data_IF_835943207968
#
_entry.id   IF_835943207968
#
_cell.length_a   1.000
_cell.length_b   1.000
_cell.length_c   1.000
_cell.angle_alpha   90.00
_cell.angle_beta   90.00
_cell.angle_gamma   90.00
#
_symmetry.space_group_name_H-M   'P 1'
#
loop_
_entity.id
_entity.type
_entity.pdbx_description
1 polymer ?
#
# COMPACT_ATOMS: atom_id res chain seq x y z
N UNK A 1 33.19 69.00 41.43
CA UNK A 1 32.06 68.12 42.75
C UNK A 1 31.01 68.10 41.89
N UNK A 2 30.47 67.30 40.96
CA UNK A 2 29.32 67.00 40.91
C UNK A 2 28.47 65.94 40.08
N UNK A 3 28.80 64.60 40.52
CA UNK A 3 27.69 63.28 39.91
C UNK A 3 26.45 63.83 40.39
N UNK A 4 25.39 62.85 39.93
CA UNK A 4 25.35 61.89 39.28
C UNK A 4 24.43 61.36 37.91
N UNK A 5 24.25 60.85 37.49
CA UNK A 5 22.33 59.84 37.57
C UNK A 5 22.39 58.93 36.08
N UNK A 6 22.75 57.43 36.01
CA UNK A 6 21.93 56.20 35.39
C UNK A 6 20.84 56.98 34.21
N UNK A 7 21.20 55.88 33.38
CA UNK A 7 20.38 55.17 32.76
C UNK A 7 20.98 53.80 32.03
N UNK A 8 20.71 52.60 32.51
CA UNK A 8 20.89 51.80 31.48
C UNK A 8 19.98 51.50 30.30
N UNK A 9 20.50 50.85 29.00
CA UNK A 9 19.95 50.82 27.72
C UNK A 9 20.39 49.82 27.10
N UNK A 10 19.36 48.39 27.99
CA UNK A 10 19.52 47.16 27.70
C UNK A 10 19.29 47.03 26.07
N UNK A 11 20.03 46.72 24.80
CA UNK A 11 19.80 46.09 23.85
C UNK A 11 19.18 44.72 23.79
N UNK A 12 17.63 44.57 23.47
CA UNK A 12 17.38 43.32 23.27
C UNK A 12 17.41 43.16 21.69
N UNK A 13 18.20 42.06 21.26
CA UNK A 13 18.58 41.69 20.37
C UNK A 13 17.10 40.54 20.06
N UNK A 14 16.12 41.07 19.09
CA UNK A 14 14.93 40.04 18.52
C UNK A 14 15.37 39.56 17.29
N UNK A 15 15.96 38.25 17.56
CA UNK A 15 16.41 37.24 16.70
C UNK A 15 14.58 36.45 16.55
N UNK A 16 14.52 36.91 15.29
CA UNK A 16 13.18 36.65 14.38
C UNK A 16 13.78 35.06 13.69
N UNK A 17 12.96 34.24 14.42
CA UNK A 17 12.98 33.12 14.45
C UNK A 17 11.86 32.51 12.90
N UNK A 18 12.34 32.95 11.33
CA UNK A 18 11.58 32.44 10.33
C UNK A 18 11.57 30.74 10.37
N UNK A 19 10.01 30.61 11.22
CA UNK A 19 9.81 28.84 11.07
C UNK A 19 9.47 28.87 9.79
N UNK A 20 10.67 28.40 8.91
CA UNK A 20 10.08 27.41 7.74
C UNK A 20 9.45 26.45 7.56
N UNK A 21 8.31 26.27 7.72
CA UNK A 21 7.39 25.27 7.37
C UNK A 21 7.54 24.79 6.31
N UNK A 22 8.36 23.38 6.45
CA UNK A 22 8.15 22.39 5.63
C UNK A 22 7.13 22.27 5.10
N UNK A 23 6.85 22.18 3.65
CA UNK A 23 5.18 22.05 3.46
C UNK A 23 5.46 20.67 3.34
N UNK A 24 4.31 19.76 4.28
CA UNK A 24 3.96 18.38 4.41
C UNK A 24 3.60 18.21 3.06
N UNK A 25 4.91 17.33 2.60
CA UNK A 25 4.99 16.91 0.96
C UNK A 25 3.76 15.84 1.25
N UNK A 26 2.22 15.92 1.02
CA UNK A 26 1.40 14.92 0.68
C UNK A 26 2.15 13.54 -0.16
N UNK A 27 1.82 12.41 0.20
CA UNK A 27 2.56 11.24 -1.14
C UNK A 27 1.51 11.54 -1.82
N UNK A 28 1.79 11.97 -3.12
CA UNK A 28 1.49 12.01 -4.75
C UNK A 28 2.40 10.70 -5.26
N UNK A 29 1.22 10.72 -6.21
CA UNK A 29 1.23 9.86 -6.87
C UNK A 29 3.00 9.89 -7.95
N UNK A 30 3.61 8.79 -7.97
CA UNK A 30 4.95 9.14 -8.36
C UNK A 30 5.12 8.71 -9.85
N UNK A 31 5.13 8.84 -11.39
CA UNK A 31 4.83 8.16 -12.28
C UNK A 31 6.97 7.93 -12.95
N UNK A 32 7.43 8.51 -12.04
CA UNK A 32 9.40 8.19 -12.35
C UNK A 32 9.47 6.49 -11.48
N UNK A 33 8.65 6.63 -10.66
CA UNK A 33 8.91 5.36 -9.80
C UNK A 33 8.21 4.19 -10.77
N UNK A 34 7.58 4.32 -10.68
CA UNK A 34 6.49 3.79 -11.28
C UNK A 34 6.46 2.60 -12.74
N UNK A 35 7.70 3.60 -13.41
CA UNK A 35 7.73 3.03 -14.99
C UNK A 35 9.18 2.55 -14.66
N UNK A 36 9.58 2.61 -13.75
CA UNK A 36 11.04 1.21 -13.28
C UNK A 36 10.42 0.33 -13.34
N UNK A 37 9.05 0.05 -12.93
CA UNK A 37 8.54 -1.20 -12.67
C UNK A 37 7.74 -1.61 -13.48
N UNK A 38 7.59 -1.29 -14.26
CA UNK A 38 6.43 -1.59 -15.75
C UNK A 38 7.43 -2.10 -16.98
N UNK A 39 6.73 -2.92 -17.60
CA UNK A 39 7.10 -3.80 -19.28
C UNK A 39 6.98 -2.18 -19.97
N UNK A 40 8.57 -2.37 -20.40
CA UNK A 40 8.29 -0.98 -21.68
C UNK A 40 7.64 -0.78 -22.42
N UNK A 41 7.01 0.25 -22.71
CA UNK A 41 6.04 0.51 -23.80
C UNK A 41 4.55 0.60 -22.96
N UNK A 42 4.35 0.13 -21.98
CA UNK A 42 3.24 0.12 -20.61
C UNK A 42 2.40 1.46 -20.57
N UNK A 43 1.45 1.69 -21.26
CA UNK A 43 0.67 2.98 -20.90
C UNK A 43 -0.42 2.84 -19.95
N UNK A 44 -0.60 3.98 -18.93
CA UNK A 44 -1.51 3.88 -17.56
C UNK A 44 -2.37 4.87 -17.14
N UNK A 45 -3.44 4.49 -17.16
CA UNK A 45 -4.29 5.96 -16.39
C UNK A 45 -3.42 6.77 -15.78
N UNK A 46 -3.18 8.10 -15.70
CA UNK A 46 -2.57 8.73 -14.96
C UNK A 46 -3.57 9.14 -13.79
N UNK A 47 -3.52 8.47 -12.49
CA UNK A 47 -4.60 8.76 -11.44
C UNK A 47 -4.43 9.63 -10.96
N UNK A 48 -4.37 10.61 -11.31
CA UNK A 48 -4.03 12.22 -11.20
C UNK A 48 -5.36 13.03 -11.66
N UNK A 49 -5.63 12.90 -13.17
CA UNK A 49 -6.28 13.14 -14.04
C UNK A 49 -7.03 11.97 -14.92
N UNK A 50 -8.23 11.98 -14.88
CA UNK A 50 -8.85 11.05 -15.85
C UNK A 50 -8.77 11.08 -17.44
N UNK A 51 -8.53 12.43 -18.01
CA UNK A 51 -8.05 12.43 -19.48
C UNK A 51 -6.66 12.46 -19.69
N UNK A 52 -5.83 12.05 -18.65
CA UNK A 52 -4.39 11.93 -18.41
C UNK A 52 -3.63 10.21 -18.53
N UNK A 53 -2.76 10.04 -19.60
CA UNK A 53 -2.50 9.00 -19.22
C UNK A 53 -0.85 9.18 -19.35
N UNK A 54 -0.12 7.92 -19.28
CA UNK A 54 1.15 7.73 -18.53
C UNK A 54 1.59 6.74 -19.36
N UNK A 55 2.92 7.08 -20.51
CA UNK A 55 3.97 5.74 -21.43
C UNK A 55 5.05 5.42 -21.02
N UNK A 56 5.11 4.20 -19.82
CA UNK A 56 6.58 4.55 -19.54
C UNK A 56 7.37 4.21 -20.88
N UNK A 57 8.22 4.36 -21.48
CA UNK A 57 9.31 4.35 -22.33
C UNK A 57 10.85 4.17 -21.47
N UNK A 58 11.72 3.69 -21.51
CA UNK A 58 12.41 3.00 -21.23
C UNK A 58 12.93 3.44 -19.93
N UNK A 59 12.05 3.38 -19.55
CA UNK A 59 11.76 3.88 -17.52
C UNK A 59 11.76 5.18 -17.37
N UNK A 60 11.45 5.87 -17.88
CA UNK A 60 10.81 6.99 -18.15
C UNK A 60 9.20 7.44 -18.34
N UNK A 61 8.38 8.55 -17.94
CA UNK A 61 7.31 8.79 -17.94
C UNK A 61 7.06 9.53 -19.06
N UNK A 62 6.47 9.25 -20.33
CA UNK A 62 5.78 10.12 -20.96
C UNK A 62 4.24 10.12 -21.09
N UNK A 63 3.95 11.61 -20.85
CA UNK A 63 2.43 11.65 -20.58
C UNK A 63 1.84 12.48 -22.18
N UNK A 64 0.22 12.18 -21.78
CA UNK A 64 -0.39 12.90 -22.84
C UNK A 64 -1.96 13.05 -22.20
N UNK A 65 -2.94 13.16 -22.89
CA UNK A 65 -3.93 14.04 -22.76
C UNK A 65 -5.31 14.14 -23.54
N UNK A 66 -6.33 13.12 -23.70
CA UNK A 66 -7.24 13.20 -24.29
C UNK A 66 -8.31 14.43 -25.07
N UNK A 67 -8.76 14.45 -26.13
CA UNK A 67 -9.34 15.24 -26.45
C UNK A 67 -10.35 16.19 -25.11
N UNK A 68 -11.41 16.93 -25.21
CA UNK A 68 -12.15 17.41 -24.46
C UNK A 68 -13.58 16.83 -24.66
N UNK A 69 -13.95 16.24 -23.87
CA UNK A 69 -15.39 15.13 -22.98
C UNK A 69 -14.77 13.78 -23.32
N UNK A 70 -13.50 13.67 -23.78
CA UNK A 70 -12.90 11.91 -23.47
C UNK A 70 -11.86 11.79 -22.40
N UNK A 71 -12.09 10.83 -21.97
CA UNK A 71 -11.14 10.12 -20.71
C UNK A 71 -10.28 8.94 -21.39
N UNK A 72 -9.14 8.62 -20.56
CA UNK A 72 -8.39 7.59 -21.31
C UNK A 72 -8.53 6.17 -20.53
N UNK A 73 -9.27 5.21 -21.35
CA UNK A 73 -9.30 4.14 -21.01
C UNK A 73 -8.35 3.19 -21.44
N UNK A 74 -7.74 2.47 -20.12
CA UNK A 74 -6.28 1.34 -20.09
C UNK A 74 -6.62 0.33 -20.72
N UNK A 75 -7.61 -0.12 -20.82
CA UNK A 75 -7.76 -1.53 -21.39
C UNK A 75 -7.89 -1.63 -22.98
N UNK A 76 -8.41 -0.38 -23.41
CA UNK A 76 -8.04 -0.32 -24.47
C UNK A 76 -6.99 0.63 -25.44
N UNK A 77 -6.35 1.23 -24.42
CA UNK A 77 -5.46 1.94 -24.66
C UNK A 77 -6.01 3.51 -25.47
N UNK A 78 -7.14 3.58 -25.60
CA UNK A 78 -8.13 4.87 -26.03
C UNK A 78 -8.73 6.03 -24.84
N UNK A 79 -8.62 6.68 -26.05
CA UNK A 79 -9.60 7.86 -25.77
C UNK A 79 -10.67 7.81 -25.74
N UNK A 80 -11.81 7.38 -24.72
CA UNK A 80 -13.34 7.31 -24.90
C UNK A 80 -14.45 8.47 -24.35
N UNK A 81 -15.39 8.62 -25.10
CA UNK A 81 -16.55 9.53 -24.33
C UNK A 81 -16.69 9.08 -22.58
N UNK A 82 -16.32 10.42 -22.02
CA UNK A 82 -16.37 9.94 -20.84
C UNK A 82 -17.62 9.36 -20.21
N UNK A 83 -18.71 8.95 -20.56
CA UNK A 83 -19.79 8.34 -20.62
C UNK A 83 -19.55 6.56 -20.40
N UNK A 84 -18.75 6.28 -21.39
CA UNK A 84 -18.16 4.67 -21.28
C UNK A 84 -17.29 4.28 -20.50
N UNK A 85 -16.69 5.60 -19.11
CA UNK A 85 -15.18 4.97 -18.86
C UNK A 85 -15.32 5.65 -17.25
N UNK A 86 -15.66 5.16 -16.50
CA UNK A 86 -15.37 4.91 -15.00
C UNK A 86 -14.18 5.81 -14.52
N UNK A 87 -14.36 7.28 -14.08
CA UNK A 87 -13.26 8.01 -14.15
C UNK A 87 -12.70 7.84 -12.68
N UNK A 88 -11.62 6.56 -11.79
CA UNK A 88 -10.99 6.40 -11.03
C UNK A 88 -9.95 7.53 -10.84
N UNK A 89 -9.86 8.65 -9.66
CA UNK A 89 -8.83 9.72 -9.84
C UNK A 89 -8.28 10.22 -8.22
N UNK A 90 -7.37 10.27 -8.08
CA UNK A 90 -7.05 10.78 -6.38
C UNK A 90 -6.95 12.12 -6.30
N UNK A 91 -7.12 12.90 -7.44
CA UNK A 91 -7.85 14.53 -7.88
C UNK A 91 -9.34 14.34 -8.28
N UNK A 92 -10.39 14.43 -7.38
CA UNK A 92 -11.64 14.18 -7.95
C UNK A 92 -12.36 14.67 -9.23
N UNK A 93 -11.49 16.65 -8.81
CA UNK A 93 -11.78 17.84 -9.64
C UNK A 93 -11.28 18.13 -10.49
N UNK A 94 -10.32 17.18 -11.32
CA UNK A 94 -9.37 17.02 -12.05
C UNK A 94 -10.33 17.53 -13.78
N UNK A 95 -11.52 16.70 -13.53
CA UNK A 95 -12.33 16.88 -14.55
C UNK A 95 -13.73 17.66 -14.13
N UNK A 96 -14.28 17.99 -13.30
CA UNK A 96 -14.92 18.99 -12.79
C UNK A 96 -14.85 20.41 -12.33
N UNK A 97 -14.43 21.08 -13.31
CA UNK A 97 -14.28 22.82 -12.25
C UNK A 97 -15.46 23.37 -11.53
N UNK A 98 -16.45 23.11 -11.60
CA UNK A 98 -17.29 23.16 -10.67
C UNK A 98 -18.38 21.87 -10.29
N UNK A 99 -18.71 21.75 -9.33
CA UNK A 99 -19.89 20.96 -8.56
C UNK A 99 -19.79 19.89 -7.55
N UNK A 100 -20.50 19.08 -7.33
CA UNK A 100 -19.93 17.88 -6.52
C UNK A 100 -19.61 16.42 -6.99
N UNK A 101 -18.69 16.07 -6.62
CA UNK A 101 -17.91 14.45 -6.73
C UNK A 101 -18.02 13.46 -5.85
N UNK A 102 -17.67 12.19 -6.38
CA UNK A 102 -17.67 11.32 -5.00
C UNK A 102 -15.72 11.61 -4.71
N UNK A 103 -16.14 10.85 -3.17
CA UNK A 103 -14.44 10.51 -2.88
C UNK A 103 -14.28 9.56 -3.00
N UNK A 104 -12.90 8.92 -3.81
CA UNK A 104 -12.69 7.84 -4.72
C UNK A 104 -12.55 7.29 -3.69
N UNK A 105 -12.30 7.52 -2.71
CA UNK A 105 -11.72 6.31 -1.17
C UNK A 105 -12.78 6.21 -0.25
N UNK A 106 -13.66 7.03 -0.41
CA UNK A 106 -15.17 6.78 0.66
C UNK A 106 -16.41 6.82 0.09
N UNK A 107 -16.91 5.62 0.53
CA UNK A 107 -18.55 5.84 0.77
C UNK A 107 -18.90 7.04 0.61
N UNK A 108 -18.98 7.25 2.34
CA UNK A 108 -19.42 8.71 2.67
C UNK A 108 -18.92 9.92 2.36
N UNK A 109 -17.86 10.09 1.85
CA UNK A 109 -16.97 11.24 1.35
C UNK A 109 -17.56 11.91 0.11
N UNK A 110 -17.10 13.00 -0.20
CA UNK A 110 -17.63 14.00 -1.55
C UNK A 110 -16.54 15.16 -1.49
N UNK A 111 -16.23 15.39 -2.81
CA UNK A 111 -15.47 17.17 -2.85
C UNK A 111 -16.66 17.82 -3.74
N UNK A 112 -16.79 19.25 -2.89
CA UNK A 112 -17.04 20.41 -3.30
C UNK A 112 -16.03 20.59 -4.47
N UNK A 113 -15.96 20.15 -5.89
CA UNK A 113 -15.30 21.55 -6.96
C UNK A 113 -15.47 22.76 -6.89
N UNK A 114 -14.65 24.12 -7.15
CA UNK A 114 -14.45 25.32 -7.33
C UNK A 114 -13.25 25.65 -8.20
N UNK A 115 -13.43 26.28 -9.67
CA UNK A 115 -12.31 26.40 -10.24
C UNK A 115 -11.61 25.15 -10.33
N UNK A 116 -11.86 23.80 -10.40
CA UNK A 116 -10.84 22.86 -10.08
C UNK A 116 -10.47 22.68 -8.88
N UNK A 117 -10.52 23.35 -7.91
CA UNK A 117 -10.25 23.04 -6.84
C UNK A 117 -11.32 22.47 -5.53
N UNK A 118 -10.69 21.16 -5.14
CA UNK A 118 -11.63 20.70 -4.37
C UNK A 118 -11.73 20.89 -2.44
N UNK A 119 -12.82 20.84 -2.30
CA UNK A 119 -12.86 20.73 -0.55
C UNK A 119 -13.64 19.32 -0.37
N UNK A 120 -12.67 18.82 0.42
CA UNK A 120 -13.40 17.64 0.55
C UNK A 120 -14.88 17.58 1.52
N UNK A 121 -15.88 16.93 1.75
CA UNK A 121 -16.82 17.04 2.64
C UNK A 121 -17.31 15.37 3.24
N UNK A 122 -18.14 15.16 3.95
CA UNK A 122 -18.68 13.98 4.44
C UNK A 122 -20.09 13.83 4.94
N UNK A 123 -20.80 13.03 4.10
CA UNK A 123 -22.52 12.60 4.95
C UNK A 123 -22.34 12.26 6.18
N UNK A 124 -23.69 12.54 6.67
CA UNK A 124 -23.42 11.93 8.04
C UNK A 124 -23.58 10.29 8.28
N UNK A 125 -23.22 9.95 9.48
CA UNK A 125 -23.36 8.46 9.84
C UNK A 125 -24.55 7.75 9.01
N UNK A 126 -24.37 6.64 8.27
CA UNK A 126 -25.13 6.01 7.84
C UNK A 126 -25.84 7.13 6.40
N UNK A 127 -25.05 7.51 6.10
CA UNK A 127 -25.24 8.34 4.53
C UNK A 127 -24.36 7.69 3.39
N UNK A 128 -24.31 6.90 2.45
CA UNK A 128 -23.81 7.54 1.14
C UNK A 128 -23.65 8.53 0.32
N UNK A 129 -22.91 8.85 -0.20
CA UNK A 129 -22.82 10.40 -1.59
C UNK A 129 -23.43 9.49 -2.66
N UNK A 130 -24.66 10.20 -3.14
CA UNK A 130 -24.83 9.86 -5.05
C UNK A 130 -24.46 11.40 -5.45
N UNK A 131 -22.99 11.05 -6.35
CA UNK A 131 -23.25 12.15 -7.42
C UNK A 131 -24.09 12.37 -8.51
N UNK A 132 -24.85 11.42 -8.58
CA UNK A 132 -25.87 11.39 -9.52
C UNK A 132 -27.41 12.71 -9.34
N UNK A 133 -27.48 12.35 -7.96
CA UNK A 133 -28.27 13.11 -7.09
C UNK A 133 -27.53 14.70 -6.23
N UNK A 134 -26.30 14.90 -6.62
CA UNK A 134 -25.43 15.28 -5.43
C UNK A 134 -25.98 15.54 -4.40
N UNK A 135 -26.37 14.20 -3.62
CA UNK A 135 -26.94 14.36 -2.32
C UNK A 135 -26.70 12.70 -1.02
N UNK A 136 -26.40 13.10 0.22
CA UNK A 136 -26.25 11.76 0.96
C UNK A 136 -27.70 11.35 0.90
N UNK A 137 -27.44 9.76 0.80
CA UNK A 137 -28.65 9.07 0.64
C UNK A 137 -28.36 7.56 1.43
N UNK A 138 -29.22 7.42 2.50
CA UNK A 138 -29.35 6.37 3.17
C UNK A 138 -29.11 4.84 2.11
N UNK A 139 -27.71 4.28 2.97
CA UNK A 139 -28.16 2.61 1.64
C UNK A 139 -27.73 3.07 0.52
N UNK A 140 -27.65 4.16 -0.38
CA UNK A 140 -26.77 4.43 -1.74
C UNK A 140 -26.02 3.33 -1.84
N UNK A 141 -25.84 2.98 -3.03
CA UNK A 141 -25.18 1.41 -3.25
C UNK A 141 -24.38 1.80 -3.86
N UNK A 142 -23.12 1.77 -2.46
CA UNK A 142 -21.51 1.75 -2.94
C UNK A 142 -20.59 1.19 -2.43
N UNK A 143 -19.63 0.81 -3.36
CA UNK A 143 -18.64 0.06 -3.25
C UNK A 143 -17.15 1.01 -2.99
N UNK A 144 -16.86 1.41 -1.71
CA UNK A 144 -15.93 1.94 -1.46
C UNK A 144 -14.87 1.02 -1.02
N UNK A 145 -14.11 0.87 -2.23
CA UNK A 145 -12.68 -0.43 -2.42
C UNK A 145 -11.90 0.40 -3.41
N UNK A 146 -11.23 1.47 -3.14
CA UNK A 146 -10.57 2.14 -4.40
C UNK A 146 -9.78 3.03 -3.90
N UNK A 147 -8.45 2.71 -4.39
CA UNK A 147 -7.43 3.71 -4.02
C UNK A 147 -7.03 3.46 -5.34
N UNK A 148 -7.22 4.76 -5.93
CA UNK A 148 -7.09 5.27 -7.10
C UNK A 148 -5.49 5.06 -8.00
N UNK A 149 -4.62 4.85 -6.76
CA UNK A 149 -3.18 4.95 -7.07
C UNK A 149 -2.76 3.04 -6.90
N UNK A 150 -3.83 2.13 -6.56
CA UNK A 150 -3.76 0.88 -6.78
C UNK A 150 -3.83 0.62 -8.31
N UNK A 151 -2.39 -0.50 -8.37
CA UNK A 151 -1.61 -0.96 -9.75
C UNK A 151 -3.16 -1.40 -10.11
N UNK A 152 -4.11 -2.36 -10.03
CA UNK A 152 -5.38 -2.25 -10.74
C UNK A 152 -6.25 -1.57 -11.27
N UNK A 153 -6.16 -0.32 -10.80
CA UNK A 153 -7.15 0.76 -11.07
C UNK A 153 -6.14 1.77 -12.38
N UNK A 154 -4.74 1.27 -12.56
CA UNK A 154 -4.15 2.25 -13.31
C UNK A 154 -3.64 1.37 -14.32
N UNK A 155 -3.55 0.07 -14.16
CA UNK A 155 -2.75 -0.77 -15.30
C UNK A 155 -4.05 -1.79 -15.91
N UNK A 156 -3.92 -1.72 -17.39
CA UNK A 156 -4.38 -2.69 -18.20
C UNK A 156 -4.33 -4.28 -17.66
N UNK A 157 -4.87 -4.88 -17.85
CA UNK A 157 -5.26 -6.83 -17.52
C UNK A 157 -3.72 -7.40 -18.01
N UNK A 158 -3.15 -7.95 -17.21
CA UNK A 158 -2.37 -8.75 -17.71
C UNK A 158 -0.34 -8.22 -17.88
N UNK A 159 -0.70 -6.71 -17.64
CA UNK A 159 0.79 -6.13 -17.36
C UNK A 159 1.45 -6.64 -16.28
N UNK A 160 2.61 -7.35 -16.44
CA UNK A 160 3.16 -7.37 -15.41
C UNK A 160 4.01 -6.29 -14.51
N UNK A 161 4.14 -6.39 -13.24
CA UNK A 161 5.17 -5.00 -12.26
C UNK A 161 6.02 -6.31 -11.59
N UNK A 162 7.33 -5.34 -11.58
CA UNK A 162 8.20 -6.11 -11.34
C UNK A 162 8.03 -5.75 -9.32
N UNK A 163 7.90 -6.73 -8.87
CA UNK A 163 8.20 -6.49 -7.52
C UNK A 163 9.25 -5.62 -6.57
N UNK A 164 8.97 -3.92 -6.06
CA UNK A 164 10.17 -3.42 -5.78
C UNK A 164 10.91 -3.86 -4.96
N UNK A 165 10.17 -4.86 -3.88
CA UNK A 165 11.24 -5.28 -2.71
C UNK A 165 11.19 -6.81 -2.64
N UNK A 166 11.38 -7.48 -4.07
CA UNK A 166 11.98 -8.83 -4.39
C UNK A 166 12.28 -9.13 -5.82
N UNK A 167 13.32 -9.55 -6.25
CA UNK A 167 13.94 -9.23 -7.09
C UNK A 167 13.71 -10.37 -8.55
N UNK A 168 12.84 -11.51 -7.56
CA UNK A 168 12.39 -12.77 -8.57
C UNK A 168 10.70 -12.55 -8.50
N UNK A 169 10.17 -11.27 -8.02
CA UNK A 169 8.93 -11.28 -7.63
C UNK A 169 8.36 -10.78 -8.22
N UNK A 170 7.22 -10.68 -8.92
CA UNK A 170 6.22 -10.10 -9.47
C UNK A 170 4.92 -9.79 -9.72
N UNK A 171 4.13 -9.19 -10.09
CA UNK A 171 2.74 -8.84 -9.93
C UNK A 171 2.17 -8.82 -11.15
N UNK A 172 0.69 -8.85 -11.57
CA UNK A 172 -0.05 -8.80 -12.54
C UNK A 172 -1.18 -8.61 -12.34
N UNK A 173 -2.05 -7.62 -12.81
CA UNK A 173 -3.76 -7.33 -12.60
C UNK A 173 -4.20 -8.08 -13.33
N UNK A 174 -5.21 -8.72 -12.52
CA UNK A 174 -6.64 -9.57 -14.05
C UNK A 174 -7.75 -9.29 -13.27
N UNK A 175 -8.55 -8.90 -13.95
CA UNK A 175 -10.53 -8.66 -13.75
C UNK A 175 -10.02 -7.76 -12.00
N UNK A 176 -9.53 -6.83 -12.77
CA UNK A 176 -8.89 -5.62 -10.79
C UNK A 176 -8.85 -6.23 -9.92
N UNK A 177 -7.94 -8.05 -9.59
CA UNK A 177 -7.54 -8.08 -8.84
C UNK A 177 -5.73 -8.06 -9.30
N UNK A 178 -5.13 -8.28 -8.10
CA UNK A 178 -3.53 -8.55 -8.09
C UNK A 178 -3.44 -9.81 -8.04
N UNK A 179 -2.77 -10.27 -9.04
CA UNK A 179 -2.58 -11.90 -8.58
C UNK A 179 -0.76 -11.41 -8.59
N UNK A 180 -0.05 -12.13 -7.82
CA UNK A 180 1.62 -12.45 -7.54
C UNK A 180 2.33 -13.59 -7.99
N UNK A 181 3.57 -13.69 -8.25
CA UNK A 181 4.10 -14.66 -8.74
C UNK A 181 5.69 -14.68 -8.64
N UNK A 182 6.18 -15.52 -8.77
CA UNK A 182 7.91 -15.58 -8.95
C UNK A 182 8.74 -16.03 -9.94
N UNK A 183 9.66 -15.58 -10.31
CA UNK A 183 10.51 -16.31 -11.34
C UNK A 183 10.80 -17.84 -10.83
N UNK A 184 11.28 -18.41 -11.67
CA UNK A 184 12.52 -19.95 -11.58
C UNK A 184 13.67 -19.79 -10.79
N UNK A 185 13.84 -20.80 -10.06
CA UNK A 185 14.84 -20.78 -9.61
C UNK A 185 16.32 -19.77 -10.24
N UNK A 186 16.84 -19.10 -9.39
CA UNK A 186 18.19 -18.64 -10.07
C UNK A 186 17.66 -17.70 -11.23
N UNK A 187 16.03 -17.55 -11.29
CA UNK A 187 16.37 -15.79 -12.05
C UNK A 187 15.54 -14.79 -11.31
N UNK A 188 15.48 -13.77 -12.17
CA UNK A 188 15.02 -12.30 -11.52
C UNK A 188 14.02 -12.01 -12.15
N UNK A 189 13.08 -11.03 -12.16
CA UNK A 189 12.02 -10.46 -12.72
C UNK A 189 12.64 -9.53 -13.76
N UNK A 190 12.55 -9.00 -15.10
CA UNK A 190 12.94 -7.99 -15.78
C UNK A 190 11.47 -6.94 -16.13
N UNK A 191 11.64 -6.48 -14.99
CA UNK A 191 10.42 -4.75 -15.73
C UNK A 191 10.31 -4.90 -16.85
N UNK A 192 11.44 -4.45 -17.78
CA UNK A 192 11.24 -3.79 -18.73
C UNK A 192 10.97 -4.67 -20.17
N UNK A 193 11.02 -6.04 -19.75
CA UNK A 193 10.92 -7.23 -20.77
C UNK A 193 9.63 -7.87 -20.32
N UNK A 194 9.15 -7.62 -18.98
CA UNK A 194 7.70 -8.67 -18.49
C UNK A 194 8.12 -9.98 -18.62
N UNK A 195 9.22 -10.18 -18.10
CA UNK A 195 9.80 -11.73 -18.16
C UNK A 195 10.91 -11.89 -17.16
N UNK A 196 10.36 -13.42 -16.79
CA UNK A 196 12.27 -13.57 -16.18
C UNK A 196 13.53 -13.55 -17.22
N UNK A 197 14.73 -13.35 -16.36
CA UNK A 197 15.79 -13.39 -17.49
C UNK A 197 17.12 -13.48 -16.04
N UNK A 198 18.30 -13.70 -16.61
CA UNK A 198 19.19 -14.47 -15.44
C UNK A 198 19.26 -12.77 -14.93
N UNK A 199 20.28 -12.85 -13.72
CA UNK A 199 19.96 -11.76 -12.70
C UNK A 199 21.18 -10.81 -13.24
N UNK A 200 22.40 -11.03 -13.87
CA UNK A 200 23.02 -10.57 -14.58
C UNK A 200 22.84 -9.16 -15.54
N UNK A 201 21.38 -9.83 -16.28
CA UNK A 201 20.77 -8.90 -17.06
C UNK A 201 20.04 -8.03 -16.51
N UNK A 202 19.50 -8.35 -14.58
CA UNK A 202 18.37 -7.25 -14.30
C UNK A 202 19.44 -6.56 -13.18
N UNK A 203 18.81 -5.35 -13.47
CA UNK A 203 19.02 -4.40 -11.82
C UNK A 203 18.67 -4.80 -10.96
N UNK A 204 18.53 -5.44 -10.16
CA UNK A 204 18.29 -5.93 -8.99
C UNK A 204 19.08 -4.89 -8.12
N UNK A 205 19.11 -3.66 -7.90
CA UNK A 205 19.03 -2.98 -6.40
C UNK A 205 17.89 -2.68 -6.15
N UNK A 206 17.90 -3.16 -4.76
CA UNK A 206 17.07 -2.85 -4.18
C UNK A 206 16.55 -0.68 -4.26
N UNK A 207 15.95 -0.88 -5.04
CA UNK A 207 15.64 1.06 -4.74
C UNK A 207 14.71 0.31 -3.62
N UNK A 208 15.50 0.56 -2.03
CA UNK A 208 14.71 0.41 -1.07
C UNK A 208 14.27 1.81 -0.78
N UNK A 209 13.09 1.83 -1.45
CA UNK A 209 12.39 3.01 -0.48
C UNK A 209 13.33 4.90 -0.01
N UNK A 210 13.92 5.68 0.05
CA UNK A 210 14.63 6.19 0.39
C UNK A 210 14.92 6.33 2.00
N UNK A 211 16.10 5.43 2.49
CA UNK A 211 16.26 4.28 3.46
C UNK A 211 15.08 5.16 4.84
N UNK A 212 13.64 4.88 5.08
CA UNK A 212 12.84 5.74 5.90
C UNK A 212 13.88 5.93 7.00
N UNK A 213 14.24 7.23 6.74
CA UNK A 213 14.97 7.67 8.21
C UNK A 213 14.22 7.49 9.51
N UNK A 214 14.47 6.69 10.28
CA UNK A 214 13.83 6.10 10.83
C UNK A 214 13.46 7.20 12.14
N UNK A 215 12.30 7.45 12.82
CA UNK A 215 11.96 8.95 13.47
C UNK A 215 13.01 8.26 14.80
N UNK A 216 13.60 8.95 15.75
CA UNK A 216 14.07 8.21 17.04
C UNK A 216 13.60 7.12 17.82
N UNK A 217 12.09 6.99 17.72
CA UNK A 217 11.70 6.65 18.43
C UNK A 217 11.32 5.09 17.58
N UNK A 218 11.05 4.49 16.36
CA UNK A 218 11.13 3.24 15.73
C UNK A 218 12.29 2.37 15.97
N UNK A 219 13.32 2.89 16.16
CA UNK A 219 14.33 2.23 15.83
C UNK A 219 15.51 2.44 17.15
N UNK A 220 15.23 1.75 18.14
CA UNK A 220 15.98 2.47 19.40
C UNK A 220 17.43 2.07 19.08
N UNK A 221 17.91 1.04 18.10
CA UNK A 221 19.37 0.44 18.29
C UNK A 221 19.52 -0.02 17.20
N UNK A 222 21.13 0.70 16.53
CA UNK A 222 21.82 -0.51 15.32
C UNK A 222 21.67 -1.76 15.87
N UNK A 223 21.25 -2.50 14.66
CA UNK A 223 21.36 -4.01 14.91
C UNK A 223 20.17 -4.73 15.92
N UNK A 224 18.97 -3.69 16.00
CA UNK A 224 17.44 -4.52 16.00
C UNK A 224 17.01 -4.88 15.06
N UNK A 225 16.03 -5.85 15.20
CA UNK A 225 14.83 -5.80 14.36
C UNK A 225 13.53 -5.95 15.02
N UNK A 226 13.03 -4.88 14.05
CA UNK A 226 11.05 -4.76 14.30
C UNK A 226 9.84 -4.91 13.72
N UNK A 227 8.82 -4.84 13.96
CA UNK A 227 8.13 -5.57 12.78
C UNK A 227 7.69 -4.66 11.71
N UNK A 228 7.36 -4.87 10.80
CA UNK A 228 7.12 -3.95 9.94
C UNK A 228 5.86 -2.92 9.92
N UNK A 229 4.86 -3.64 10.96
CA UNK A 229 3.42 -3.03 11.49
C UNK A 229 2.64 -3.06 10.01
N UNK A 230 2.64 -4.27 8.96
CA UNK A 230 1.56 -4.38 8.06
C UNK A 230 1.64 -6.05 7.72
N UNK A 231 2.60 -6.65 7.39
CA UNK A 231 2.38 -8.63 7.51
C UNK A 231 2.73 -9.30 8.96
N UNK A 232 2.35 -10.18 9.11
CA UNK A 232 2.75 -11.19 9.73
C UNK A 232 4.16 -11.52 9.84
N UNK A 233 4.32 -11.62 8.46
CA UNK A 233 6.28 -12.36 8.19
C UNK A 233 7.19 -11.18 7.90
N UNK A 234 6.83 -9.89 7.92
CA UNK A 234 7.75 -8.51 7.36
C UNK A 234 8.13 -8.20 9.08
N UNK A 235 9.72 -7.43 8.93
CA UNK A 235 10.34 -6.89 9.65
C UNK A 235 10.80 -5.65 8.74
N UNK A 236 11.70 -4.97 10.10
CA UNK A 236 12.56 -4.08 9.40
C UNK A 236 14.56 -4.40 10.68
N UNK A 237 15.18 -3.90 9.84
CA UNK A 237 16.59 -4.31 10.39
C UNK A 237 17.04 -2.64 10.36
N UNK A 238 17.30 -2.91 11.66
CA UNK A 238 17.71 -1.03 12.00
C UNK A 238 19.39 -1.67 11.76
N UNK A 239 20.24 -0.47 11.09
CA UNK A 239 21.65 0.00 10.87
C UNK A 239 21.63 1.45 10.98
N UNK A 240 22.74 1.73 10.79
CA UNK A 240 22.94 2.79 10.58
C UNK A 240 23.74 3.08 9.23
N UNK A 241 23.52 4.26 8.10
CA UNK A 241 23.98 4.31 6.78
C UNK A 241 25.75 4.96 7.22
N UNK A 242 25.96 5.23 5.75
CA UNK A 242 27.63 5.44 6.10
C UNK A 242 27.25 7.38 6.37
N UNK A 243 26.45 8.07 7.17
CA UNK A 243 26.46 9.14 7.30
C UNK A 243 26.19 8.91 9.08
N UNK A 244 25.74 8.07 9.44
CA UNK A 244 25.94 7.47 10.99
C UNK A 244 24.12 8.08 11.18
N UNK A 245 23.35 7.80 10.14
CA UNK A 245 21.77 8.05 10.30
C UNK A 245 21.21 6.37 10.83
N UNK A 246 20.51 6.55 11.33
CA UNK A 246 19.23 5.58 11.28
C UNK A 246 18.74 4.89 10.32
N UNK A 247 18.64 3.84 9.65
CA UNK A 247 17.92 3.22 8.37
C UNK A 247 16.70 2.04 8.35
N UNK A 248 15.81 2.03 7.99
CA UNK A 248 15.09 0.89 8.05
C UNK A 248 15.32 -0.14 6.71
N UNK A 249 15.61 -1.56 6.87
CA UNK A 249 15.81 -2.21 5.84
C UNK A 249 15.02 -3.54 6.16
N UNK A 250 14.07 -3.42 5.13
CA UNK A 250 12.47 -4.43 5.27
C UNK A 250 13.45 -5.84 4.91
N UNK A 251 12.75 -6.79 5.72
CA UNK A 251 12.88 -8.06 5.44
C UNK A 251 11.74 -8.92 6.01
N UNK A 252 11.91 -10.45 4.80
CA UNK A 252 10.55 -11.01 5.01
C UNK A 252 11.08 -12.74 5.66
N UNK A 253 10.05 -13.09 6.61
CA UNK A 253 10.05 -14.79 7.48
C UNK A 253 10.53 -15.46 6.37
N UNK A 254 10.54 -16.65 6.21
CA UNK A 254 10.74 -17.64 5.51
C UNK A 254 9.38 -18.24 5.33
N UNK A 255 9.04 -18.77 4.41
CA UNK A 255 7.38 -19.73 4.74
C UNK A 255 7.28 -20.75 5.85
N UNK A 256 5.75 -20.81 6.62
CA UNK A 256 5.73 -20.93 7.48
C UNK A 256 6.25 -20.10 8.71
N UNK A 257 6.62 -19.16 8.77
CA UNK A 257 7.43 -18.19 10.32
C UNK A 257 6.26 -16.36 9.92
N UNK A 258 6.38 -16.24 11.23
CA UNK A 258 6.07 -14.96 11.53
C UNK A 258 7.39 -14.51 12.41
N UNK A 259 7.41 -12.96 11.98
CA UNK A 259 7.83 -12.28 13.10
C UNK A 259 7.70 -12.13 14.15
N UNK A 260 8.67 -11.98 15.23
CA UNK A 260 8.62 -12.41 16.38
C UNK A 260 9.51 -10.66 16.75
N UNK A 261 9.47 -9.74 16.93
CA UNK A 261 9.66 -8.53 17.95
C UNK A 261 10.28 -8.95 19.00
N UNK A 262 10.34 -9.97 19.67
CA UNK A 262 10.41 -10.28 21.04
C UNK A 262 12.03 -10.74 21.26
N UNK A 263 12.57 -10.54 22.40
CA UNK A 263 14.04 -10.73 22.80
C UNK A 263 15.01 -10.50 21.11
N UNK A 264 14.91 -8.96 20.70
CA UNK A 264 15.65 -9.13 19.47
C UNK A 264 15.06 -9.07 18.38
N UNK A 265 14.33 -9.85 18.50
CA UNK A 265 14.09 -10.34 16.58
C UNK A 265 14.28 -11.56 16.35
N UNK A 266 12.92 -12.50 15.81
CA UNK A 266 13.13 -14.23 15.24
C UNK A 266 12.30 -14.07 14.35
N UNK A 267 12.18 -15.16 13.41
CA UNK A 267 10.87 -15.84 13.04
C UNK A 267 11.09 -17.10 13.31
N UNK A 268 9.56 -17.18 13.96
CA UNK A 268 9.07 -17.94 14.55
C UNK A 268 8.10 -19.19 13.84
N UNK A 269 7.78 -20.38 14.10
CA UNK A 269 6.68 -20.93 13.43
C UNK A 269 5.47 -19.88 14.18
N UNK A 270 4.56 -19.81 12.44
CA UNK A 270 3.00 -19.03 13.03
C UNK A 270 2.04 -19.66 14.08
N UNK A 271 2.72 -20.66 14.33
CA UNK A 271 2.03 -21.44 15.18
C UNK A 271 2.16 -21.22 16.84
N UNK A 272 3.29 -19.91 16.69
CA UNK A 272 3.99 -19.85 18.15
C UNK A 272 3.85 -18.44 18.26
N UNK A 273 3.05 -17.82 17.63
CA UNK A 273 2.79 -16.13 17.37
C UNK A 273 1.36 -15.28 16.94
N UNK A 274 0.80 -14.74 17.93
CA UNK A 274 -0.50 -14.12 17.81
C UNK A 274 0.05 -12.99 16.76
N UNK A 275 -0.66 -12.54 15.58
CA UNK A 275 -0.40 -11.83 14.63
C UNK A 275 -2.01 -11.15 13.89
N UNK A 276 -1.91 -9.74 14.19
CA UNK A 276 -3.12 -9.46 13.63
C UNK A 276 -3.28 -8.91 11.79
N UNK A 277 -2.34 -9.30 11.53
CA UNK A 277 -2.30 -8.89 10.22
C UNK A 277 -2.86 -10.57 9.64
N UNK A 278 -2.85 -10.08 8.35
CA UNK A 278 -3.51 -11.66 7.65
C UNK A 278 -2.76 -12.59 7.70
N UNK A 279 -2.99 -13.55 7.91
CA UNK A 279 -2.13 -15.18 8.80
C UNK A 279 -1.99 -16.07 7.43
N UNK A 280 -3.00 -15.41 6.44
CA UNK A 280 -2.48 -16.35 4.96
C UNK A 280 -1.40 -16.04 3.86
N UNK A 281 -0.82 -14.86 4.71
CA UNK A 281 0.70 -15.00 3.77
C UNK A 281 1.41 -15.89 3.70
N UNK A 282 1.97 -15.98 2.39
CA UNK A 282 2.97 -17.47 1.87
C UNK A 282 1.82 -18.79 2.14
N UNK A 283 0.65 -18.76 2.17
CA UNK A 283 -0.18 -20.07 1.87
C UNK A 283 -1.21 -20.03 0.96
N UNK A 284 -1.45 -21.19 0.22
CA UNK A 284 -2.83 -21.36 -0.37
C UNK A 284 -2.76 -21.12 -1.75
N UNK A 285 -0.77 -21.48 -2.28
CA UNK A 285 -0.63 -21.43 -3.79
C UNK A 285 -0.07 -22.64 -4.39
N UNK A 286 -0.27 -23.51 -3.74
CA UNK A 286 -0.22 -24.60 -4.77
C UNK A 286 -1.82 -25.66 -4.11
N UNK A 287 -2.14 -25.28 -3.46
CA UNK A 287 -3.77 -25.93 -2.56
C UNK A 287 -4.39 -25.18 -1.72
N UNK A 288 -5.47 -25.01 -1.50
CA UNK A 288 -6.60 -24.25 -0.47
C UNK A 288 -5.70 -24.87 0.62
N UNK A 289 -5.15 -23.91 1.63
CA UNK A 289 -4.44 -24.10 2.74
C UNK A 289 -5.56 -23.49 4.30
N UNK A 290 -5.16 -23.68 5.32
CA UNK A 290 -6.13 -23.21 6.19
C UNK A 290 -5.33 -22.75 7.50
N UNK A 291 -5.36 -21.25 8.04
CA UNK A 291 -4.25 -20.83 8.91
C UNK A 291 -5.91 -20.45 9.98
N UNK A 292 -5.11 -20.56 11.71
CA UNK A 292 -5.59 -20.59 12.57
C UNK A 292 -6.09 -19.13 12.28
N UNK A 293 -7.39 -18.68 13.28
CA UNK A 293 -7.54 -17.32 13.46
C UNK A 293 -6.75 -16.75 14.87
N UNK A 294 -6.55 -15.36 14.92
CA UNK A 294 -5.91 -14.69 16.06
C UNK A 294 -7.41 -14.51 17.37
N UNK A 295 -6.88 -14.51 18.34
CA UNK A 295 -8.02 -14.33 19.87
C UNK A 295 -8.86 -15.00 19.55
N UNK A 296 -9.43 -16.22 19.35
CA UNK A 296 -10.52 -17.29 18.78
C UNK A 296 -10.38 -18.27 20.12
N UNK A 297 -9.64 -18.73 20.53
CA UNK A 297 -8.98 -19.72 21.30
C UNK A 297 -9.17 -20.93 20.22
N UNK A 298 -8.12 -20.79 19.22
CA UNK A 298 -8.46 -22.18 18.20
C UNK A 298 -9.17 -22.47 17.88
N UNK A 299 -10.50 -21.78 17.65
CA UNK A 299 -11.97 -22.67 17.41
C UNK A 299 -12.22 -22.75 15.98
N UNK A 300 -11.63 -21.78 15.26
CA UNK A 300 -11.61 -21.06 13.60
C UNK A 300 -10.12 -20.83 12.97
N UNK A 301 -11.07 -21.01 11.66
CA UNK A 301 -9.85 -21.01 10.67
C UNK A 301 -10.15 -20.15 9.63
N UNK A 302 -9.39 -19.40 8.91
CA UNK A 302 -8.99 -19.01 8.05
C UNK A 302 -8.99 -19.63 6.43
N UNK A 303 -9.72 -19.64 5.29
CA UNK A 303 -9.69 -20.22 4.12
C UNK A 303 -8.50 -19.60 3.52
N UNK A 304 -7.14 -20.30 3.28
CA UNK A 304 -6.44 -19.26 2.65
C UNK A 304 -5.82 -19.73 1.19
N UNK A 305 -6.23 -18.55 0.04
CA UNK A 305 -5.78 -19.23 -1.26
C UNK A 305 -4.94 -17.73 -2.25
N UNK A 306 -3.90 -18.51 -2.81
CA UNK A 306 -2.82 -17.02 -3.26
C UNK A 306 -2.26 -16.09 -2.16
N UNK A 307 -2.14 -16.55 -0.76
CA UNK A 307 -1.87 -15.80 0.03
C UNK A 307 -3.05 -14.56 0.79
N UNK A 308 -4.03 -15.07 0.57
CA UNK A 308 -4.92 -14.10 1.10
C UNK A 308 -6.54 -14.82 1.67
N UNK A 309 -6.77 -14.41 3.11
CA UNK A 309 -7.73 -14.93 3.50
C UNK A 309 -9.00 -15.01 2.59
N UNK A 310 -9.37 -15.66 2.12
CA UNK A 310 -10.69 -15.39 1.10
C UNK A 310 -12.12 -15.73 1.46
N UNK A 311 -12.06 -16.74 3.33
CA UNK A 311 -13.42 -16.82 4.32
C UNK A 311 -13.05 -17.34 5.29
N UNK A 312 -13.81 -17.57 6.34
CA UNK A 312 -13.26 -17.69 7.98
C UNK A 312 -14.43 -18.52 8.13
N UNK A 313 -14.61 -19.72 8.93
CA UNK A 313 -14.92 -20.80 9.27
C UNK A 313 -14.58 -21.22 10.91
N UNK A 314 -15.55 -21.26 11.92
CA UNK A 314 -15.55 -22.22 12.80
C UNK A 314 -15.82 -23.79 12.36
N UNK A 315 -14.71 -24.50 13.56
CA UNK A 315 -14.36 -25.98 13.55
C UNK A 315 -16.19 -26.43 13.81
N UNK A 316 -17.06 -27.80 13.39
CA UNK A 316 -17.86 -27.78 14.21
C UNK A 316 -18.09 -28.37 15.12
N UNK A 317 -19.27 -28.43 15.84
CA UNK A 317 -19.06 -28.89 17.33
C UNK A 317 -18.57 -28.13 18.15
N UNK A 318 -17.92 -27.08 18.38
CA UNK A 318 -17.01 -26.72 19.23
C UNK A 318 -15.69 -27.02 18.80
N UNK A 319 -15.35 -27.77 17.90
CA UNK A 319 -13.84 -28.63 18.28
C UNK A 319 -12.85 -27.07 17.98
N UNK A 320 -11.69 -28.10 18.18
CA UNK A 320 -10.41 -26.66 18.21
C UNK A 320 -9.89 -27.15 16.71
N UNK A 321 -9.37 -26.30 15.59
CA UNK A 321 -8.87 -26.09 14.91
C UNK A 321 -7.25 -26.32 14.69
N UNK A 322 -6.55 -27.78 14.31
CA UNK A 322 -5.14 -28.02 14.36
C UNK A 322 -4.77 -27.23 13.05
N UNK A 323 -3.75 -26.44 12.82
CA UNK A 323 -3.25 -26.01 11.91
C UNK A 323 -2.00 -26.83 11.52
N UNK A 324 -1.10 -27.34 12.38
CA UNK A 324 -0.44 -28.46 11.64
C UNK A 324 -0.74 -29.47 11.11
N UNK A 325 -2.21 -30.20 11.63
CA UNK A 325 -2.81 -31.57 10.65
C UNK A 325 -3.59 -30.44 9.59
N UNK A 326 -3.95 -29.68 9.75
CA UNK A 326 -5.04 -28.76 8.80
C UNK A 326 -6.62 -29.17 8.59
N UNK A 327 -7.03 -29.77 10.06
CA UNK A 327 -8.19 -30.27 10.61
C UNK A 327 -8.47 -29.88 11.86
N UNK A 328 -9.81 -30.13 11.60
CA UNK A 328 -10.75 -30.07 13.03
C UNK A 328 -10.47 -31.00 14.05
N UNK A 329 -10.57 -31.24 15.56
CA UNK A 329 -10.21 -31.96 16.66
C UNK A 329 -10.46 -31.90 17.50
N UNK A 330 -11.32 -32.75 18.59
CA UNK A 330 -11.86 -32.92 19.70
C UNK A 330 -10.37 -32.68 20.65
N UNK A 331 -9.54 -32.79 20.43
CA UNK A 331 -8.27 -32.20 21.22
C UNK A 331 -7.85 -31.10 21.55
N UNK A 332 -7.78 -30.51 22.75
CA UNK A 332 -7.83 -28.87 23.03
C UNK A 332 -6.25 -28.67 22.00
N UNK A 333 -6.54 -27.72 21.65
CA UNK A 333 -5.43 -26.80 20.92
C UNK A 333 -5.09 -25.41 21.20
N UNK A 334 -4.34 -25.41 21.81
CA UNK A 334 -3.69 -24.12 22.45
C UNK A 334 -2.27 -23.67 22.24
N UNK A 335 -2.37 -23.25 20.84
CA UNK A 335 -1.24 -22.48 20.09
C UNK A 335 -1.11 -21.26 20.22
N UNK A 336 0.12 -20.84 20.61
CA UNK A 336 -0.03 -18.94 21.01
C UNK A 336 -0.90 -18.07 19.82
N UNK A 337 -0.78 -18.62 18.51
CA UNK A 337 -1.35 -17.79 17.29
C UNK A 337 -2.70 -17.68 17.38
N UNK A 338 -3.56 -18.29 18.25
CA UNK A 338 -4.77 -18.54 18.55
C UNK A 338 -5.56 -18.03 19.70
N UNK A 339 -4.37 -18.01 21.09
CA UNK A 339 -4.95 -17.88 22.36
C UNK A 339 -5.22 -16.33 22.13
N UNK A 340 -6.27 -16.43 23.82
CA UNK A 340 -6.86 -15.08 24.09
C UNK A 340 -5.94 -14.27 24.78
#
# INVERSE_FOLDING_TARGET
TTTPRNSLCQMLWLLAVSLLVAPAVAATFDPDLICTLLVNGTKINDPRACNTWIQCIDDLPVNGTCAEGLLYDRESEDCLPSADVDCISSDPCAQMPDGFTSDPYSCNGYYYCKNGMGTRGECNTGLNFNPGTEACIRDYPCTAKMNPDSYCNILPDGVFIKDPWNCDGWQMCWQAELVNGSCPDGFYFSARLGKCDYPQNVQCAFTQPPPQTAQPDVCPKAGSFISDDRSCNGYYYCRNDTDGQMVLEHGVCSDGRFFSAANGGACVPRTDIRCEYNRCVNMGYAAIQLANLSDDGCVGFAICQNGTAIAVADCPNGEYFDELTQLCTTQVISFAACAL
#
